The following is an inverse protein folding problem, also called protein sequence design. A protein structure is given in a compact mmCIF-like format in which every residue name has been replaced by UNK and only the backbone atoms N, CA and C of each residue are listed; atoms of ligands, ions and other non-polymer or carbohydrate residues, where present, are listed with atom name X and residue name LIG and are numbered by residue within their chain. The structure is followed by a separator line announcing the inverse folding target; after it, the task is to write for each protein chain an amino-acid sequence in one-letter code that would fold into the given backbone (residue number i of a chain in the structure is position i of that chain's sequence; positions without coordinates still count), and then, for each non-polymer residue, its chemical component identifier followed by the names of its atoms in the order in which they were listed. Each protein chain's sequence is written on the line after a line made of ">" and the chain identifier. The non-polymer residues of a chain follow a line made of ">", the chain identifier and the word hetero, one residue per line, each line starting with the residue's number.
data_IF_310192664497
#
_entry.id   IF_310192664497
#
_cell.length_a   1.000
_cell.length_b   1.000
_cell.length_c   1.000
_cell.angle_alpha   90.00
_cell.angle_beta   90.00
_cell.angle_gamma   90.00
#
_symmetry.space_group_name_H-M   'P 1'
#
loop_
_entity.id
_entity.type
_entity.pdbx_description
1 polymer ?
#
# COMPACT_ATOMS: atom_id res chain seq x y z
N UNK A 1 -3.15 9.74 -23.07
CA UNK A 1 -3.20 9.85 -21.06
C UNK A 1 -2.30 8.82 -20.78
N UNK A 2 -1.78 10.13 -19.60
CA UNK A 2 -0.93 9.87 -19.00
C UNK A 2 -1.26 9.64 -17.62
N UNK A 3 -0.58 8.41 -17.23
CA UNK A 3 -0.82 7.39 -15.44
C UNK A 3 -0.37 8.61 -14.54
N UNK A 4 -0.97 9.08 -13.73
CA UNK A 4 -0.53 9.79 -12.48
C UNK A 4 0.28 9.03 -11.09
N UNK A 5 -0.80 7.53 -11.18
CA UNK A 5 -0.84 6.94 -10.19
C UNK A 5 -1.91 5.73 -10.44
N UNK A 6 -1.70 5.01 -8.71
CA UNK A 6 -2.64 3.75 -8.76
C UNK A 6 -3.07 4.06 -7.07
N UNK A 7 -3.90 4.42 -6.81
CA UNK A 7 -4.39 4.11 -5.52
C UNK A 7 -5.93 3.33 -4.87
N UNK A 8 -6.51 3.56 -3.46
CA UNK A 8 -7.36 2.85 -3.21
C UNK A 8 -8.38 3.37 -3.96
N UNK A 9 -10.10 3.32 -4.07
CA UNK A 9 -10.73 3.57 -4.86
C UNK A 9 -11.44 5.00 -4.03
N UNK A 10 -11.39 5.36 -2.22
CA UNK A 10 -11.71 6.39 -1.98
C UNK A 10 -10.89 7.78 -2.23
N UNK A 11 -9.51 7.30 -2.08
CA UNK A 11 -8.28 8.38 -2.44
C UNK A 11 -7.99 8.49 -4.21
N UNK A 12 -8.32 7.44 -4.77
CA UNK A 12 -8.46 7.82 -6.47
C UNK A 12 -9.77 8.73 -7.14
N UNK A 13 -10.46 8.25 -5.90
CA UNK A 13 -11.78 9.54 -6.41
C UNK A 13 -11.89 11.14 -6.08
N UNK A 14 -11.15 10.88 -4.44
CA UNK A 14 -10.82 12.38 -3.77
C UNK A 14 -9.97 13.15 -4.84
N UNK A 15 -8.86 12.61 -5.39
CA UNK A 15 -7.82 13.02 -6.08
C UNK A 15 -8.54 13.41 -7.44
N UNK A 16 -9.53 12.85 -8.38
CA UNK A 16 -9.79 12.91 -9.37
C UNK A 16 -10.65 14.34 -9.19
N UNK A 17 -11.44 14.41 -8.21
CA UNK A 17 -12.66 15.23 -7.61
C UNK A 17 -12.12 16.56 -7.51
N UNK A 18 -10.46 16.74 -7.12
CA UNK A 18 -9.78 18.35 -7.14
C UNK A 18 -9.45 17.98 -8.61
N UNK A 19 -9.48 17.26 -9.71
CA UNK A 19 -8.62 17.90 -10.63
C UNK A 19 -9.45 17.76 -11.44
N UNK A 20 -10.90 17.22 -11.21
CA UNK A 20 -11.95 17.73 -12.00
C UNK A 20 -12.59 18.84 -12.32
N UNK A 21 -12.32 19.14 -10.56
CA UNK A 21 -13.00 20.73 -10.17
C UNK A 21 -12.05 21.73 -10.99
N UNK A 22 -11.08 21.42 -11.25
CA UNK A 22 -9.86 22.54 -12.04
C UNK A 22 -9.51 22.27 -13.48
N UNK A 23 -10.02 21.47 -14.09
CA UNK A 23 -10.75 21.38 -15.34
C UNK A 23 -9.98 20.60 -15.91
N UNK A 24 -9.25 19.78 -15.51
CA UNK A 24 -8.36 18.25 -15.89
C UNK A 24 -9.69 17.57 -16.17
N UNK A 25 -9.03 16.75 -17.34
CA UNK A 25 -10.15 15.74 -18.11
C UNK A 25 -9.13 14.31 -17.32
N UNK A 26 -9.88 13.88 -16.35
CA UNK A 26 -9.09 12.80 -15.43
C UNK A 26 -10.34 11.31 -15.97
N UNK A 27 -9.56 10.54 -15.89
CA UNK A 27 -10.07 8.57 -16.76
C UNK A 27 -9.82 7.86 -15.20
N UNK A 28 -11.03 7.14 -14.88
CA UNK A 28 -10.82 6.42 -13.75
C UNK A 28 -10.93 4.90 -14.00
N UNK A 29 -9.27 4.69 -14.13
CA UNK A 29 -9.37 2.85 -14.94
C UNK A 29 -9.76 2.11 -13.63
N UNK A 30 -10.12 1.37 -12.89
CA UNK A 30 -10.66 0.14 -12.15
C UNK A 30 -9.46 -1.25 -12.53
N UNK A 31 -8.49 -1.57 -11.73
CA UNK A 31 -7.92 -2.69 -11.55
C UNK A 31 -7.53 -3.58 -11.00
N UNK A 32 -7.58 -5.07 -10.97
CA UNK A 32 -7.03 -6.24 -10.30
C UNK A 32 -5.49 -6.27 -10.09
N UNK A 33 -5.55 -5.61 -8.81
CA UNK A 33 -3.58 -6.17 -8.79
C UNK A 33 -3.54 -7.24 -7.73
N UNK A 34 -2.32 -8.29 -7.51
CA UNK A 34 -2.14 -9.19 -7.62
C UNK A 34 -1.07 -9.43 -6.31
N UNK A 35 -0.93 -8.64 -4.92
CA UNK A 35 -0.03 -8.66 -3.92
C UNK A 35 0.11 -10.58 -3.45
N UNK A 36 1.85 -10.58 -3.94
CA UNK A 36 2.29 -11.96 -3.30
C UNK A 36 3.37 -11.71 -2.27
N UNK A 37 3.07 -12.28 -0.93
CA UNK A 37 4.19 -12.25 0.16
C UNK A 37 4.29 -13.64 0.01
N UNK A 38 5.72 -14.11 0.63
CA UNK A 38 6.19 -15.25 1.05
C UNK A 38 6.49 -15.28 2.84
N UNK A 39 5.90 -16.33 3.53
CA UNK A 39 6.38 -16.02 4.72
C UNK A 39 6.81 -17.92 4.78
N UNK A 40 7.90 -18.13 6.02
CA UNK A 40 8.33 -19.37 6.19
C UNK A 40 7.73 -19.67 7.68
N UNK A 41 7.39 -21.08 7.75
CA UNK A 41 6.78 -21.37 9.39
C UNK A 41 7.59 -22.69 9.33
N UNK A 42 7.51 -23.17 10.72
CA UNK A 42 7.86 -24.46 11.45
C UNK A 42 6.46 -24.90 11.93
N UNK A 43 5.76 -25.84 10.79
CA UNK A 43 4.94 -26.53 11.40
C UNK A 43 5.04 -28.39 11.35
N UNK A 44 4.23 -28.03 12.52
CA UNK A 44 4.32 -29.78 12.89
C UNK A 44 3.95 -29.66 14.28
N UNK A 45 4.00 -31.28 15.36
CA UNK A 45 3.86 -31.07 16.46
C UNK A 45 4.30 -30.43 17.26
N UNK A 46 4.00 -29.53 18.29
CA UNK A 46 4.03 -29.28 19.66
C UNK A 46 5.60 -29.50 20.13
N UNK A 47 5.12 -30.82 20.30
CA UNK A 47 6.59 -31.94 20.76
C UNK A 47 7.70 -31.86 19.84
N UNK A 48 7.96 -31.80 18.42
CA UNK A 48 9.02 -32.02 17.55
C UNK A 48 9.70 -30.62 17.08
N UNK A 49 8.48 -29.53 17.34
CA UNK A 49 8.86 -28.38 17.44
C UNK A 49 9.62 -27.50 18.48
N UNK A 50 9.64 -27.95 19.50
CA UNK A 50 10.16 -27.44 21.09
C UNK A 50 11.57 -27.88 21.02
N UNK A 51 12.21 -28.03 20.05
CA UNK A 51 13.73 -28.52 20.16
C UNK A 51 14.16 -27.86 18.85
N UNK A 52 13.35 -27.71 17.89
CA UNK A 52 13.91 -26.80 16.85
C UNK A 52 13.81 -25.34 16.76
N UNK A 53 12.55 -24.64 17.66
CA UNK A 53 11.86 -23.47 17.39
C UNK A 53 12.44 -22.46 18.77
N UNK A 54 13.90 -21.42 18.74
CA UNK A 54 13.70 -20.77 19.86
C UNK A 54 12.67 -20.51 20.80
N UNK A 55 12.64 -19.96 21.98
CA UNK A 55 11.93 -19.07 22.91
C UNK A 55 10.29 -19.81 22.61
N UNK A 56 9.96 -21.79 22.47
CA UNK A 56 9.23 -21.71 22.29
C UNK A 56 8.13 -21.65 23.49
N UNK A 57 8.60 -21.31 24.95
CA UNK A 57 7.69 -20.85 26.10
C UNK A 57 6.79 -19.99 26.16
N UNK A 58 6.45 -19.19 24.65
CA UNK A 58 5.60 -18.54 24.53
C UNK A 58 4.53 -18.62 23.63
N UNK A 59 4.43 -20.13 22.82
CA UNK A 59 3.63 -21.00 22.41
C UNK A 59 3.17 -22.03 23.11
N UNK A 60 3.73 -21.93 24.36
CA UNK A 60 3.09 -22.92 25.45
C UNK A 60 2.33 -21.99 25.87
N UNK A 61 2.21 -20.69 26.30
CA UNK A 61 1.40 -20.08 26.72
C UNK A 61 0.12 -19.86 26.27
N UNK A 62 0.52 -19.83 24.87
CA UNK A 62 -0.59 -19.58 23.88
C UNK A 62 -1.64 -20.94 23.86
N UNK A 63 -0.85 -21.82 23.40
CA UNK A 63 -1.77 -23.15 23.41
C UNK A 63 -2.30 -23.30 25.01
N UNK A 64 -1.94 -23.62 25.67
CA UNK A 64 -2.66 -23.57 26.88
C UNK A 64 -3.84 -22.38 27.31
N UNK A 65 -3.80 -21.23 26.91
CA UNK A 65 -4.35 -19.87 26.83
C UNK A 65 -5.87 -20.66 25.96
N UNK A 66 -5.26 -21.13 24.67
CA UNK A 66 -6.16 -22.01 23.37
C UNK A 66 -7.62 -23.03 24.42
N UNK A 67 -6.31 -23.66 24.58
CA UNK A 67 -7.50 -24.85 25.97
C UNK A 67 -8.34 -24.50 26.75
N UNK A 68 -7.41 -23.52 27.68
CA UNK A 68 -8.70 -23.04 28.76
C UNK A 68 -9.69 -22.04 27.89
N UNK A 69 -9.30 -21.47 27.25
CA UNK A 69 -11.03 -21.24 26.24
C UNK A 69 -11.67 -22.21 25.87
N UNK A 70 -11.01 -22.93 24.69
CA UNK A 70 -12.30 -24.21 25.09
C UNK A 70 -12.79 -24.73 25.72
N UNK A 71 -12.45 -25.06 27.23
CA UNK A 71 -12.87 -25.97 28.11
C UNK A 71 -13.88 -24.83 28.86
N UNK A 72 -13.60 -23.57 28.91
CA UNK A 72 -14.92 -22.81 29.30
C UNK A 72 -16.09 -22.53 28.52
N UNK A 73 -15.98 -23.25 27.57
CA UNK A 73 -17.21 -23.66 26.57
C UNK A 73 -17.68 -22.10 25.93
N UNK A 74 -17.08 -20.85 26.07
CA UNK A 74 -17.64 -19.69 25.51
C UNK A 74 -18.34 -19.65 24.16
N UNK A 75 -19.37 -19.54 24.17
CA UNK A 75 -19.77 -18.54 22.52
C UNK A 75 -18.80 -17.85 21.69
N UNK A 76 -19.02 -18.14 20.63
CA UNK A 76 -18.00 -17.97 19.47
C UNK A 76 -17.29 -16.63 19.48
N UNK A 77 -18.83 -15.68 19.59
CA UNK A 77 -18.41 -13.81 19.62
C UNK A 77 -17.46 -13.68 20.74
N UNK A 78 -17.47 -14.47 22.09
CA UNK A 78 -16.65 -14.47 23.24
C UNK A 78 -15.20 -15.14 23.43
N UNK A 79 -15.38 -16.23 22.50
CA UNK A 79 -14.15 -16.89 22.67
C UNK A 79 -12.42 -16.01 22.30
N UNK A 80 -12.35 -15.08 21.00
CA UNK A 80 -11.45 -14.36 20.76
C UNK A 80 -10.49 -13.57 22.22
N UNK A 81 -11.92 -12.60 23.05
CA UNK A 81 -11.67 -11.91 23.32
C UNK A 81 -11.63 -12.16 24.97
N UNK A 82 -12.44 -13.87 24.90
CA UNK A 82 -11.71 -14.51 26.41
C UNK A 82 -9.84 -14.77 26.21
N UNK A 83 -9.96 -15.69 25.09
CA UNK A 83 -8.17 -16.01 24.80
C UNK A 83 -7.33 -15.15 25.49
N UNK A 84 -7.88 -13.56 24.70
CA UNK A 84 -6.93 -12.67 24.97
C UNK A 84 -6.51 -12.23 26.20
N UNK A 85 -7.97 -12.59 26.83
CA UNK A 85 -8.28 -11.90 28.31
C UNK A 85 -7.13 -13.32 28.97
N UNK A 86 -6.84 -14.03 28.59
CA UNK A 86 -5.79 -15.48 29.56
C UNK A 86 -4.66 -14.90 29.52
N UNK A 87 -4.58 -14.36 27.67
CA UNK A 87 -2.82 -13.53 27.87
C UNK A 87 -2.72 -12.40 28.34
N UNK A 88 -3.57 -11.87 28.56
CA UNK A 88 -3.17 -10.00 29.22
C UNK A 88 -5.21 -10.01 29.65
N UNK A 89 -4.69 -9.98 31.14
CA UNK A 89 -5.70 -9.28 31.78
C UNK A 89 -6.40 -8.27 31.79
N UNK A 90 -5.57 -7.66 31.39
CA UNK A 90 -5.87 -5.47 31.07
C UNK A 90 -6.47 -5.77 29.59
N UNK A 91 -6.60 -6.69 28.77
CA UNK A 91 -6.83 -6.40 27.35
C UNK A 91 -8.04 -5.80 26.80
N UNK A 92 -9.24 -6.59 27.73
CA UNK A 92 -10.67 -5.37 27.64
C UNK A 92 -10.43 -3.83 27.78
N UNK A 93 -9.60 -3.73 28.61
CA UNK A 93 -9.40 -2.16 28.90
C UNK A 93 -8.89 -1.26 28.26
N UNK A 94 -7.25 -2.38 27.30
CA UNK A 94 -6.74 -1.34 26.48
C UNK A 94 -7.83 -1.01 25.39
N UNK A 95 -8.39 -2.15 24.83
CA UNK A 95 -9.40 -2.18 23.57
C UNK A 95 -10.12 -1.01 24.04
N UNK A 96 -10.81 -1.04 24.78
CA UNK A 96 -12.11 0.31 25.44
C UNK A 96 -11.37 1.71 25.19
N UNK A 97 -10.37 1.87 25.37
CA UNK A 97 -8.91 2.96 25.10
C UNK A 97 -8.89 3.03 23.54
N UNK A 98 -8.29 2.13 23.32
CA UNK A 98 -8.22 2.23 21.85
C UNK A 98 -9.54 2.52 20.85
N UNK A 99 -10.57 2.30 21.27
CA UNK A 99 -12.20 2.46 20.73
C UNK A 99 -12.47 3.64 21.35
N UNK A 100 -11.70 4.54 21.92
CA UNK A 100 -11.92 5.47 22.45
C UNK A 100 -11.14 6.43 21.74
N UNK A 101 -10.10 6.57 21.17
CA UNK A 101 -9.39 7.14 20.83
C UNK A 101 -9.09 7.23 19.06
N UNK A 102 -10.12 6.23 18.93
CA UNK A 102 -10.38 5.95 17.10
C UNK A 102 -11.77 7.00 16.95
N UNK A 103 -12.66 7.06 18.02
CA UNK A 103 -13.90 7.51 17.95
C UNK A 103 -13.57 9.21 18.12
N UNK A 104 -13.17 9.30 18.46
CA UNK A 104 -12.49 10.98 18.59
C UNK A 104 -11.67 11.27 17.81
N UNK A 105 -11.22 10.76 16.40
CA UNK A 105 -10.39 10.71 15.16
C UNK A 105 -8.99 11.30 15.29
N UNK A 106 -8.27 10.98 16.73
CA UNK A 106 -7.20 11.12 17.17
C UNK A 106 -6.43 9.73 16.83
N UNK A 107 -6.02 9.65 15.60
CA UNK A 107 -4.56 8.74 15.52
C UNK A 107 -3.39 9.41 16.06
N UNK A 108 -3.44 10.50 16.37
CA UNK A 108 -1.98 11.00 17.04
C UNK A 108 -2.05 9.90 18.46
N UNK A 109 -0.75 10.13 19.02
CA UNK A 109 -0.32 9.88 20.19
C UNK A 109 -1.10 10.76 21.10
N UNK A 110 -1.60 10.28 22.55
CA UNK A 110 -2.26 11.38 23.32
C UNK A 110 -1.68 12.35 23.75
N UNK A 111 -1.48 13.56 23.73
CA UNK A 111 -0.84 14.77 23.91
C UNK A 111 0.00 14.23 25.53
N UNK A 112 1.34 13.87 25.59
CA UNK A 112 2.04 13.64 26.49
C UNK A 112 2.50 12.27 26.42
N UNK A 113 2.20 11.21 25.70
CA UNK A 113 2.76 10.12 25.55
C UNK A 113 3.71 10.13 24.98
N UNK A 114 4.71 9.32 25.61
CA UNK A 114 6.42 9.34 25.05
C UNK A 114 6.88 8.54 23.91
N UNK A 115 7.55 8.65 23.02
CA UNK A 115 7.58 8.31 21.99
C UNK A 115 8.07 6.39 22.35
N UNK A 116 8.46 6.48 23.96
CA UNK A 116 9.12 4.98 24.39
C UNK A 116 7.85 4.45 24.83
N UNK A 117 6.97 4.85 25.60
CA UNK A 117 5.11 4.57 25.30
C UNK A 117 4.30 3.98 24.34
N UNK A 118 4.57 4.81 23.29
CA UNK A 118 3.77 4.48 21.99
C UNK A 118 4.56 3.17 21.25
N UNK A 119 5.84 3.10 21.67
CA UNK A 119 6.50 2.07 21.18
C UNK A 119 6.47 0.78 21.83
N UNK A 120 6.42 0.65 23.18
CA UNK A 120 5.42 -0.17 24.08
C UNK A 120 4.54 -0.93 23.87
N UNK A 121 3.37 -0.04 23.46
CA UNK A 121 1.95 -0.21 22.78
C UNK A 121 2.18 -0.58 21.75
N UNK A 122 2.91 -0.22 21.10
CA UNK A 122 2.74 -0.91 19.31
C UNK A 122 3.73 -2.18 19.69
N UNK A 123 4.38 -2.95 20.23
CA UNK A 123 5.12 -3.88 20.45
C UNK A 123 4.14 -4.81 21.31
N UNK A 124 3.65 -4.11 22.12
CA UNK A 124 1.92 -5.30 22.68
C UNK A 124 1.09 -5.12 21.85
N UNK A 125 0.63 -4.52 20.93
CA UNK A 125 -0.54 -4.80 20.00
C UNK A 125 0.33 -6.26 18.96
N UNK A 126 1.65 -5.78 18.49
CA UNK A 126 2.07 -6.38 17.88
C UNK A 126 1.76 -8.17 18.26
N UNK A 127 2.42 -8.62 19.62
CA UNK A 127 2.20 -9.44 20.29
C UNK A 127 0.83 -10.20 20.31
N UNK A 128 0.06 -9.34 20.75
CA UNK A 128 -1.31 -9.61 20.63
C UNK A 128 -1.88 -10.39 19.27
N UNK A 129 -1.72 -9.20 18.02
CA UNK A 129 -2.08 -10.07 16.52
C UNK A 129 -0.70 -11.13 16.15
N UNK A 130 0.38 -11.39 16.37
CA UNK A 130 0.77 -12.82 16.63
C UNK A 130 -0.26 -14.01 17.21
N UNK A 131 -0.75 -13.63 18.32
CA UNK A 131 -0.92 -14.62 19.26
C UNK A 131 -2.52 -14.80 18.44
N UNK A 132 -3.00 -14.12 17.65
CA UNK A 132 -4.21 -14.25 16.99
C UNK A 132 -4.12 -15.11 15.92
N UNK A 133 -3.11 -14.73 15.03
CA UNK A 133 -2.46 -15.58 13.85
C UNK A 133 -2.31 -17.33 14.23
N UNK A 134 -1.62 -17.16 15.54
CA UNK A 134 -1.43 -18.96 16.15
C UNK A 134 -2.78 -19.34 16.32
N UNK A 135 -3.63 -19.04 17.53
CA UNK A 135 -4.84 -19.00 17.45
C UNK A 135 -5.44 -19.71 16.13
N UNK A 136 -5.66 -18.90 15.26
CA UNK A 136 -6.44 -19.19 14.32
C UNK A 136 -5.97 -20.75 12.59
N UNK A 137 -4.56 -20.82 12.89
CA UNK A 137 -3.87 -21.79 12.44
C UNK A 137 -3.75 -22.65 13.21
N UNK A 138 -3.46 -23.02 14.53
CA UNK A 138 -3.77 -24.03 15.65
C UNK A 138 -5.10 -24.78 15.80
N UNK A 139 -5.97 -23.55 15.69
CA UNK A 139 -7.52 -23.96 15.59
C UNK A 139 -7.71 -24.83 14.13
N UNK A 140 -7.22 -23.99 12.80
CA UNK A 140 -7.47 -25.24 11.49
C UNK A 140 -6.67 -26.44 11.52
N UNK A 141 -5.54 -26.31 12.07
CA UNK A 141 -4.80 -27.03 11.83
C UNK A 141 -5.17 -28.77 12.56
N UNK A 142 -5.58 -28.42 13.46
CA UNK A 142 -6.75 -29.62 14.77
C UNK A 142 -7.33 -29.69 13.89
N UNK A 143 -8.25 -29.03 12.78
CA UNK A 143 -9.87 -29.21 12.78
C UNK A 143 -11.03 -28.93 13.77
N UNK A 144 -10.47 -28.11 14.47
CA UNK A 144 -11.23 -27.92 15.76
C UNK A 144 -12.47 -26.96 15.36
N UNK A 145 -13.78 -27.57 15.34
CA UNK A 145 -14.54 -27.11 14.91
C UNK A 145 -14.88 -25.85 16.00
N UNK A 146 -15.51 -24.91 16.07
CA UNK A 146 -15.00 -23.47 16.36
C UNK A 146 -16.48 -23.60 17.96
N UNK A 147 -15.55 -22.19 18.76
CA UNK A 147 -16.14 -22.54 19.88
C UNK A 147 -18.07 -22.13 19.63
N UNK A 148 -18.65 -22.65 20.68
CA UNK A 148 -18.69 -23.32 21.79
C UNK A 148 -18.30 -24.81 22.26
N UNK A 149 -16.83 -25.62 22.52
CA UNK A 149 -16.90 -26.60 22.67
C UNK A 149 -15.43 -26.95 21.60
N UNK A 150 -14.92 -28.24 21.51
CA UNK A 150 -13.40 -28.14 21.23
C UNK A 150 -12.33 -28.74 22.06
N UNK A 151 -11.72 -29.27 21.45
CA UNK A 151 -10.30 -30.17 22.11
C UNK A 151 -8.83 -29.78 21.17
N UNK A 152 -8.06 -29.00 21.38
CA UNK A 152 -6.96 -28.84 20.58
C UNK A 152 -5.93 -29.87 21.20
N UNK A 153 -6.38 -30.69 22.23
CA UNK A 153 -5.48 -31.96 22.41
C UNK A 153 -4.16 -31.85 23.51
N UNK A 154 -3.09 -33.05 23.52
CA UNK A 154 -2.27 -33.09 24.33
C UNK A 154 -1.04 -32.55 23.64
N UNK A 155 -1.20 -32.72 22.29
CA UNK A 155 0.20 -33.21 21.06
C UNK A 155 -0.16 -31.84 19.89
N UNK A 156 -1.17 -30.77 19.88
CA UNK A 156 -1.34 -29.86 18.58
C UNK A 156 -0.31 -29.84 17.46
N UNK A 157 -0.70 -30.25 16.44
CA UNK A 157 -0.37 -29.81 15.50
C UNK A 157 -0.38 -27.93 15.59
N UNK A 158 0.79 -27.23 15.65
CA UNK A 158 0.78 -25.88 15.49
C UNK A 158 1.95 -25.46 14.38
N UNK A 159 1.66 -24.03 13.61
CA UNK A 159 2.43 -23.57 12.72
C UNK A 159 3.18 -22.17 13.37
N UNK A 160 4.83 -21.85 13.17
CA UNK A 160 5.16 -20.97 13.75
C UNK A 160 6.07 -20.37 12.94
N UNK A 161 5.65 -18.57 12.77
CA UNK A 161 6.68 -17.81 12.07
C UNK A 161 7.81 -17.92 12.28
N UNK A 162 8.44 -18.10 11.09
CA UNK A 162 10.14 -17.93 11.45
C UNK A 162 10.78 -16.90 10.48
N UNK A 163 11.95 -16.62 10.32
CA UNK A 163 12.95 -16.14 9.60
C UNK A 163 13.62 -16.29 8.93
N UNK A 164 12.81 -16.91 7.45
CA UNK A 164 13.91 -18.12 6.54
C UNK A 164 14.97 -17.79 6.69
N UNK A 165 16.13 -16.49 6.89
CA UNK A 165 17.32 -16.46 6.84
C UNK A 165 17.68 -17.56 7.33
N UNK A 166 17.27 -17.39 8.82
CA UNK A 166 18.03 -18.24 10.14
C UNK A 166 17.54 -19.70 10.20
N UNK A 167 16.89 -20.05 9.19
CA UNK A 167 16.25 -21.53 9.47
C UNK A 167 16.76 -22.02 8.54
N UNK A 168 17.03 -23.65 8.81
CA UNK A 168 17.61 -24.67 7.98
C UNK A 168 16.74 -24.72 7.10
N UNK A 169 16.95 -24.34 5.75
CA UNK A 169 16.46 -25.19 4.26
C UNK A 169 15.64 -26.29 3.90
N UNK A 170 16.75 -27.29 4.57
CA UNK A 170 16.65 -28.83 4.63
C UNK A 170 15.48 -29.66 5.51
N UNK A 171 15.10 -28.50 6.77
CA UNK A 171 14.43 -28.95 7.95
C UNK A 171 12.97 -29.80 7.01
N UNK A 172 12.73 -30.94 7.44
CA UNK A 172 11.36 -31.15 7.56
C UNK A 172 10.20 -30.79 8.01
N UNK A 173 10.34 -30.00 8.54
CA UNK A 173 9.14 -29.05 9.18
C UNK A 173 8.94 -27.56 8.68
N UNK A 174 10.23 -27.18 7.65
CA UNK A 174 10.03 -26.06 7.11
C UNK A 174 8.65 -25.82 6.15
N UNK A 175 8.22 -24.99 6.41
CA UNK A 175 6.52 -24.71 5.03
C UNK A 175 7.29 -23.63 5.20
N UNK A 176 7.37 -22.87 3.45
CA UNK A 176 7.14 -22.21 2.58
C UNK A 176 5.78 -21.80 2.26
N UNK A 177 4.96 -20.64 2.65
CA UNK A 177 3.86 -20.29 2.35
C UNK A 177 3.48 -19.10 1.60
N UNK A 178 3.17 -18.85 0.62
CA UNK A 178 3.07 -17.70 -0.67
C UNK A 178 1.47 -17.84 -0.39
N UNK A 179 1.73 -16.33 0.56
CA UNK A 179 0.13 -15.54 0.47
C UNK A 179 -0.08 -15.04 -1.02
N UNK A 180 -0.98 -14.89 -1.74
CA UNK A 180 -1.76 -14.12 -3.38
C UNK A 180 -2.76 -13.21 -2.29
N UNK A 181 -2.56 -11.98 -1.94
CA UNK A 181 -3.70 -11.23 -2.14
C UNK A 181 -4.39 -10.18 -3.35
N UNK A 182 -5.68 -10.44 -4.05
CA UNK A 182 -6.09 -9.76 -4.35
C UNK A 182 -6.83 -8.45 -4.43
N UNK A 183 -6.28 -7.16 -4.59
CA UNK A 183 -6.56 -5.57 -4.08
C UNK A 183 -7.41 -4.87 -5.24
N UNK A 184 -8.11 -4.30 -4.91
CA UNK A 184 -8.98 -3.36 -6.10
C UNK A 184 -8.47 -2.09 -5.96
N UNK A 185 -7.82 -1.92 -7.19
CA UNK A 185 -7.11 -0.57 -7.32
C UNK A 185 -8.03 0.02 -8.21
N UNK A 186 -7.61 1.32 -8.01
CA UNK A 186 -7.61 2.18 -9.59
C UNK A 186 -6.59 3.40 -9.85
N UNK A 187 -6.36 3.23 -11.49
CA UNK A 187 -5.08 4.08 -12.36
C UNK A 187 -6.15 5.29 -12.57
N UNK A 188 -5.73 6.41 -11.62
CA UNK A 188 -5.83 7.79 -12.05
C UNK A 188 -5.27 8.43 -13.40
N UNK A 189 -5.74 8.33 -14.54
CA UNK A 189 -5.27 9.17 -15.83
C UNK A 189 -5.72 10.23 -16.13
N UNK A 190 -4.61 11.01 -17.07
CA UNK A 190 -5.14 12.89 -17.43
C UNK A 190 -4.68 12.56 -18.93
N UNK A 191 -6.11 13.32 -19.27
CA UNK A 191 -5.30 13.66 -20.08
C UNK A 191 -4.26 15.00 -20.36
N UNK A 192 -2.88 14.28 -21.15
CA UNK A 192 -2.14 15.54 -21.12
C UNK A 192 -2.17 16.90 -21.31
N UNK A 193 -2.80 16.68 -22.69
CA UNK A 193 -3.49 18.51 -23.02
C UNK A 193 -4.45 19.13 -21.92
N UNK A 194 -4.72 18.66 -20.95
CA UNK A 194 -5.26 19.65 -19.72
C UNK A 194 -4.74 19.82 -18.82
N UNK A 195 -3.09 18.72 -18.71
CA UNK A 195 -2.53 19.35 -17.52
C UNK A 195 -1.93 20.65 -17.36
N UNK A 196 -1.74 21.84 -18.48
CA UNK A 196 -1.90 23.42 -18.40
C UNK A 196 -2.68 24.01 -17.15
N UNK A 197 -4.32 23.04 -16.73
CA UNK A 197 -5.16 23.65 -16.26
C UNK A 197 -4.46 23.20 -14.79
N UNK A 198 -3.75 22.61 -14.30
CA UNK A 198 -3.13 22.85 -12.98
C UNK A 198 -3.03 23.80 -12.22
N UNK A 199 -2.94 25.02 -13.20
CA UNK A 199 -3.17 26.65 -11.75
C UNK A 199 -4.37 26.84 -11.31
N UNK A 200 -5.34 26.20 -12.09
CA UNK A 200 -6.67 26.08 -11.08
C UNK A 200 -6.83 25.46 -10.31
N UNK A 201 -6.17 24.44 -9.79
CA UNK A 201 -6.07 23.35 -9.24
C UNK A 201 -5.78 24.51 -7.96
N UNK A 202 -6.80 23.72 -6.23
CA UNK A 202 -6.15 25.04 -4.91
C UNK A 202 -4.95 24.30 -4.58
N UNK A 203 -4.50 25.65 -3.69
CA UNK A 203 -2.94 24.97 -2.74
C UNK A 203 -2.98 23.86 -2.11
N UNK A 204 -4.36 23.61 -1.23
CA UNK A 204 -4.82 22.11 -0.18
C UNK A 204 -4.15 20.63 -1.33
N UNK A 205 -4.31 20.82 -2.53
CA UNK A 205 -3.96 19.94 -3.14
C UNK A 205 -2.37 19.04 -3.36
N UNK A 206 -1.74 20.66 -3.37
CA UNK A 206 -0.17 20.69 -3.09
C UNK A 206 0.27 20.15 -2.21
N UNK A 207 -0.20 20.72 -0.99
CA UNK A 207 -0.13 20.20 0.06
C UNK A 207 -0.09 18.86 0.53
N UNK A 208 -1.67 17.98 0.01
CA UNK A 208 -2.03 16.93 0.54
C UNK A 208 -1.24 15.62 -0.38
N UNK A 209 -1.26 15.83 -1.65
CA UNK A 209 -0.66 15.32 -2.89
C UNK A 209 -0.01 15.74 -3.30
N UNK A 210 1.44 16.11 -2.54
CA UNK A 210 2.46 16.86 -3.54
C UNK A 210 3.35 16.19 -4.72
N UNK A 211 3.65 14.68 -4.53
CA UNK A 211 4.04 14.21 -5.47
C UNK A 211 3.40 13.92 -6.90
N UNK A 212 2.04 14.23 -6.75
CA UNK A 212 0.69 14.28 -7.68
C UNK A 212 1.44 15.44 -8.33
N UNK A 213 1.19 16.41 -7.84
CA UNK A 213 1.17 17.87 -7.83
C UNK A 213 2.72 18.29 -8.62
N UNK A 214 3.09 17.77 -8.71
CA UNK A 214 5.10 17.69 -9.32
C UNK A 214 4.80 16.70 -10.47
N UNK A 215 4.32 15.71 -10.91
CA UNK A 215 4.18 14.69 -11.74
C UNK A 215 3.06 15.22 -12.75
N UNK A 216 2.11 16.42 -12.31
CA UNK A 216 1.46 16.67 -12.96
C UNK A 216 1.87 18.45 -13.60
N UNK A 217 3.06 19.07 -13.06
CA UNK A 217 3.30 20.26 -13.14
C UNK A 217 4.30 19.70 -13.93
N UNK A 218 5.20 18.82 -14.10
CA UNK A 218 5.63 18.78 -15.37
C UNK A 218 5.28 18.49 -16.56
N UNK A 219 4.43 17.66 -16.37
CA UNK A 219 3.49 17.60 -17.78
C UNK A 219 2.93 18.64 -18.16
N UNK A 220 2.39 19.46 -17.32
CA UNK A 220 2.44 20.81 -17.95
C UNK A 220 3.38 21.58 -18.62
N UNK A 221 4.12 22.24 -17.63
CA UNK A 221 5.16 22.90 -18.55
C UNK A 221 5.69 21.93 -19.91
N UNK A 222 5.61 20.46 -20.01
CA UNK A 222 5.88 20.08 -21.45
C UNK A 222 4.73 20.81 -22.31
N UNK A 223 3.46 20.14 -21.92
CA UNK A 223 3.03 20.42 -22.56
C UNK A 223 2.26 21.89 -23.43
N UNK A 224 2.49 22.92 -22.57
CA UNK A 224 3.04 24.46 -22.55
C UNK A 224 3.89 24.90 -23.76
N UNK A 225 5.54 24.38 -23.56
CA UNK A 225 6.37 24.39 -24.59
C UNK A 225 6.41 23.58 -25.94
N UNK A 226 5.19 22.64 -25.77
CA UNK A 226 4.56 22.04 -27.19
C UNK A 226 3.61 22.82 -27.93
N UNK A 227 2.80 23.59 -27.46
CA UNK A 227 1.47 24.14 -27.67
C UNK A 227 2.32 25.34 -28.55
N UNK A 228 3.32 26.03 -28.31
CA UNK A 228 3.95 26.97 -29.53
C UNK A 228 5.42 26.25 -30.12
N UNK A 229 5.76 26.68 -31.65
CA UNK A 229 6.91 26.71 -31.92
C UNK A 229 8.11 27.42 -31.46
N UNK A 230 9.18 26.18 -31.33
CA UNK A 230 10.64 27.11 -30.78
C UNK A 230 10.46 28.38 -31.63
N UNK A 231 11.46 29.15 -31.61
CA UNK A 231 11.57 31.00 -31.55
C UNK A 231 12.36 30.99 -32.79
N UNK A 232 13.50 30.03 -33.20
CA UNK A 232 13.84 30.49 -34.23
C UNK A 232 13.24 29.17 -35.42
N UNK A 233 12.34 28.66 -35.66
CA UNK A 233 11.76 27.97 -36.40
C UNK A 233 10.55 27.19 -36.28
N UNK A 234 9.22 27.76 -37.21
CA UNK A 234 8.21 26.62 -36.87
C UNK A 234 8.34 25.28 -37.36
N UNK A 235 9.46 25.19 -37.97
CA UNK A 235 9.39 23.14 -38.48
C UNK A 235 11.26 23.08 -37.84
N UNK A 236 10.87 21.73 -37.18
CA UNK A 236 12.28 21.07 -36.79
C UNK A 236 12.19 20.07 -37.02
N UNK A 237 13.18 18.78 -36.75
CA UNK A 237 13.01 17.29 -37.16
C UNK A 237 12.57 16.47 -35.61
N UNK A 238 12.45 15.31 -36.10
CA UNK A 238 12.37 14.78 -34.95
C UNK A 238 13.38 14.50 -33.51
N UNK A 239 14.70 14.86 -33.88
CA UNK A 239 16.03 14.56 -32.63
C UNK A 239 15.59 16.16 -32.47
N UNK A 240 15.81 17.09 -32.80
CA UNK A 240 15.16 18.46 -32.18
C UNK A 240 14.25 18.42 -31.74
N UNK A 241 12.73 17.34 -31.83
CA UNK A 241 11.87 17.97 -30.95
C UNK A 241 12.03 16.85 -29.68
N UNK A 242 12.59 15.73 -29.52
CA UNK A 242 12.89 14.86 -28.38
C UNK A 242 14.22 16.26 -27.51
N UNK A 243 15.08 16.98 -27.93
CA UNK A 243 15.67 17.70 -26.90
C UNK A 243 15.06 18.43 -26.38
N UNK A 244 13.77 19.49 -27.37
CA UNK A 244 13.03 20.06 -26.62
C UNK A 244 12.20 19.68 -25.42
N UNK A 245 12.22 18.04 -25.23
CA UNK A 245 11.27 17.24 -24.25
C UNK A 245 12.44 17.37 -22.43
N UNK A 246 13.62 17.53 -22.60
CA UNK A 246 14.70 17.60 -21.86
C UNK A 246 15.04 19.12 -21.81
N UNK A 247 14.01 19.17 -20.15
CA UNK A 247 14.60 20.32 -19.66
C UNK A 247 14.60 19.97 -17.74
N UNK A 248 15.26 21.89 -17.42
CA UNK A 248 15.11 21.95 -15.94
C UNK A 248 14.43 22.76 -15.81
N UNK A 249 13.82 23.23 -14.63
CA UNK A 249 13.04 24.47 -13.79
C UNK A 249 13.47 24.49 -12.36
N UNK A 250 14.17 25.87 -12.08
CA UNK A 250 14.54 26.47 -10.93
C UNK A 250 13.15 26.45 -9.78
N UNK A 251 12.89 25.98 -9.24
CA UNK A 251 11.32 26.14 -7.60
C UNK A 251 12.34 26.80 -6.86
N UNK A 252 11.99 26.93 -5.67
CA UNK A 252 11.87 27.43 -4.53
C UNK A 252 12.88 26.37 -3.89
N UNK A 253 12.60 25.38 -3.64
CA UNK A 253 13.43 24.47 -3.13
C UNK A 253 14.28 23.62 -3.50
N UNK A 254 14.03 23.23 -4.93
CA UNK A 254 14.70 22.35 -5.86
C UNK A 254 15.07 22.68 -7.01
N UNK A 255 15.57 21.86 -7.56
CA UNK A 255 15.59 21.72 -9.46
C UNK A 255 14.69 20.63 -9.79
N UNK A 256 13.65 20.96 -10.54
CA UNK A 256 12.95 20.38 -11.50
C UNK A 256 13.62 19.54 -12.57
N UNK A 257 13.85 18.53 -12.86
CA UNK A 257 14.51 17.87 -14.37
C UNK A 257 13.23 17.16 -15.25
N UNK A 258 13.61 17.28 -16.28
CA UNK A 258 12.02 16.81 -16.68
C UNK A 258 12.90 16.47 -18.45
N UNK A 259 12.58 14.97 -18.09
CA UNK A 259 13.43 14.12 -19.72
C UNK A 259 11.78 12.59 -20.08
N UNK A 260 11.60 13.61 -21.33
CA UNK A 260 10.48 13.42 -22.15
C UNK A 260 11.29 12.39 -23.18
N UNK A 261 12.17 12.02 -23.21
CA UNK A 261 12.64 11.60 -24.75
C UNK A 261 12.07 10.55 -25.22
N UNK A 262 12.23 9.35 -24.30
CA UNK A 262 11.58 8.04 -24.19
C UNK A 262 9.76 8.27 -24.71
N UNK A 263 9.26 9.20 -24.62
CA UNK A 263 7.72 9.48 -25.04
C UNK A 263 7.67 10.49 -26.11
N UNK A 264 8.74 11.04 -27.07
CA UNK A 264 8.58 12.36 -27.79
C UNK A 264 7.11 11.69 -28.84
N UNK A 265 7.73 10.52 -29.31
CA UNK A 265 6.64 9.88 -30.68
C UNK A 265 5.33 9.98 -30.07
N UNK A 266 4.89 9.62 -28.97
CA UNK A 266 3.71 9.64 -28.40
C UNK A 266 2.73 10.88 -28.42
N UNK A 267 4.30 12.02 -27.47
CA UNK A 267 3.46 13.05 -27.12
C UNK A 267 3.27 14.05 -28.64
N UNK A 268 4.44 13.71 -29.98
CA UNK A 268 4.12 14.39 -31.02
C UNK A 268 2.78 13.56 -32.17
N UNK A 269 2.19 12.48 -31.62
CA UNK A 269 0.84 11.75 -32.26
C UNK A 269 -0.15 12.44 -31.27
N UNK A 270 0.15 12.74 -30.02
CA UNK A 270 -1.25 13.35 -29.31
C UNK A 270 -1.34 14.89 -29.52
N UNK A 271 -0.33 15.82 -30.11
CA UNK A 271 -0.07 17.18 -31.12
C UNK A 271 -0.14 17.01 -32.03
N UNK A 272 -0.26 15.65 -32.70
CA UNK A 272 -0.74 15.74 -34.50
C UNK A 272 -2.49 15.74 -34.30
N UNK A 273 -3.04 14.86 -33.46
CA UNK A 273 -4.56 14.34 -33.54
C UNK A 273 -5.26 15.55 -32.92
N UNK A 274 -4.83 16.15 -31.97
CA UNK A 274 -5.09 17.90 -31.56
C UNK A 274 -5.20 18.57 -32.46
N UNK A 275 -4.18 18.50 -33.46
CA UNK A 275 -4.31 19.37 -34.68
C UNK A 275 -3.20 20.37 -34.68
N UNK A 276 -2.26 20.32 -33.32
CA UNK A 276 -1.12 21.65 -33.12
C UNK A 276 -0.08 21.47 -34.14
N UNK A 277 0.23 20.05 -34.67
CA UNK A 277 1.42 19.59 -35.16
C UNK A 277 0.77 18.93 -36.74
N UNK A 278 1.88 19.03 -37.71
CA UNK A 278 1.90 17.68 -38.63
C UNK A 278 2.92 17.25 -38.87
N UNK A 279 3.20 16.04 -39.05
CA UNK A 279 4.39 15.07 -38.90
C UNK A 279 4.66 15.06 -40.81
N UNK A 280 5.97 14.63 -40.89
CA UNK A 280 5.55 14.15 -42.34
C UNK A 280 7.28 14.05 -42.46
N UNK A 281 7.39 12.40 -42.22
CA UNK A 281 8.86 11.62 -42.30
C UNK A 281 9.40 12.15 -41.16
N UNK A 282 10.65 12.52 -41.18
CA UNK A 282 11.38 13.16 -40.04
C UNK A 282 11.09 14.74 -39.55
N UNK A 283 10.39 15.19 -39.78
CA UNK A 283 9.70 16.45 -39.76
C UNK A 283 8.59 16.71 -38.82
N UNK A 284 8.38 17.41 -38.12
CA UNK A 284 7.53 18.41 -37.48
C UNK A 284 7.05 19.82 -37.57
N UNK A 285 6.10 20.39 -38.04
CA UNK A 285 5.62 21.76 -38.16
C UNK A 285 4.61 21.69 -37.74
N UNK A 286 4.47 22.95 -36.82
CA UNK A 286 3.31 23.37 -35.90
C UNK A 286 2.22 24.12 -36.77
N UNK A 287 0.89 24.40 -36.61
CA UNK A 287 0.57 24.33 -37.46
C UNK A 287 -0.19 26.19 -36.86
N UNK A 288 0.04 26.99 -37.66
CA UNK A 288 -0.65 28.39 -37.55
C UNK A 288 -2.01 28.57 -37.30
#
# INVERSE_FOLDING_TARGET
>A
MFKLGEYGEVEASEIADHLKRAGLRVDLKPSITAFAETAAYMEGRASQLRERVGEFGIYDRYMEAIKAALAEGVEAEAFTDRYLSLLDPSWRGKMDEIASLLKDGSVTPADGESDQETMNRTVELLEKLEALQFLDAALELNEVEGPPGGDLGADPLIRIAVDPEESDVEDDLLKSVLAVRLEKIVEVRLDEMTTPMLKNVGDEFAEEFAEEYYKIFAMAMTVERLLSPPEDSNKIDLDDFRESLVFEEDMEDFVLMVDGTEVAEELARTLKKEGVIKIKGDRIAWKS
#
